data_IF_100800812786
#
_entry.id   IF_100800812786
#
_cell.length_a   1.000
_cell.length_b   1.000
_cell.length_c   1.000
_cell.angle_alpha   90.00
_cell.angle_beta   90.00
_cell.angle_gamma   90.00
#
_symmetry.space_group_name_H-M   'P 1'
#
loop_
_entity.id
_entity.type
_entity.pdbx_description
1 polymer ?
#
# COMPACT_ATOMS: atom_id res chain seq x y z
N UNK A 1 -4.04 12.28 20.53
CA UNK A 1 -3.50 10.88 20.02
C UNK A 1 -2.19 10.86 20.66
N UNK A 2 -2.71 9.56 21.24
CA UNK A 2 -1.12 9.40 21.94
C UNK A 2 0.00 8.56 21.18
N UNK A 3 1.05 9.61 21.41
CA UNK A 3 2.42 9.38 20.47
C UNK A 3 3.00 8.03 21.27
N UNK A 4 3.66 7.04 20.36
CA UNK A 4 4.36 6.25 21.43
C UNK A 4 6.04 6.05 20.68
N UNK A 5 6.48 5.66 21.86
CA UNK A 5 8.24 5.85 21.87
C UNK A 5 8.62 4.26 20.59
N UNK A 6 9.81 4.51 20.54
CA UNK A 6 10.19 3.31 19.42
C UNK A 6 10.91 2.27 20.18
N UNK A 7 10.39 1.47 21.74
CA UNK A 7 10.54 0.80 22.16
C UNK A 7 9.24 0.11 22.08
N UNK A 8 8.25 0.73 22.46
CA UNK A 8 6.44 0.66 22.66
C UNK A 8 6.31 0.22 20.98
N UNK A 9 6.75 0.84 20.07
CA UNK A 9 6.57 0.70 18.87
C UNK A 9 6.99 -0.84 18.72
N UNK A 10 8.00 -1.21 18.65
CA UNK A 10 9.15 -2.49 18.57
C UNK A 10 8.36 -3.66 19.14
N UNK A 11 7.93 -3.42 20.54
CA UNK A 11 7.21 -4.37 21.29
C UNK A 11 5.46 -4.61 20.84
N UNK A 12 5.31 -3.61 20.41
CA UNK A 12 4.00 -3.88 19.38
C UNK A 12 3.81 -4.30 18.35
N UNK A 13 4.75 -3.94 17.13
CA UNK A 13 4.74 -5.08 15.92
C UNK A 13 5.20 -6.11 16.11
N UNK A 14 6.08 -6.52 17.70
CA UNK A 14 6.54 -8.11 17.71
C UNK A 14 5.70 -8.59 17.94
N UNK A 15 4.40 -8.13 18.74
CA UNK A 15 3.05 -8.49 19.21
C UNK A 15 2.22 -8.85 17.90
N UNK A 16 2.57 -8.40 16.98
CA UNK A 16 1.67 -8.46 15.75
C UNK A 16 0.42 -7.86 15.27
N UNK A 17 0.93 -6.05 16.01
CA UNK A 17 -0.12 -5.14 16.00
C UNK A 17 0.36 -4.46 14.59
N UNK A 18 -0.23 -4.50 13.81
CA UNK A 18 -0.79 -3.77 12.26
C UNK A 18 -0.01 -2.66 12.49
N UNK A 19 0.83 -2.24 11.21
CA UNK A 19 0.98 -0.69 11.48
C UNK A 19 0.48 -0.29 9.55
N UNK A 20 -0.28 0.81 9.91
CA UNK A 20 -0.81 1.69 8.66
C UNK A 20 0.86 2.98 8.72
N UNK A 21 0.72 2.97 7.33
CA UNK A 21 1.76 4.20 6.88
C UNK A 21 0.75 5.24 5.71
N UNK A 22 0.42 6.21 6.16
CA UNK A 22 -0.57 6.85 5.81
C UNK A 22 0.35 7.83 4.26
N UNK A 23 2.12 7.99 4.59
CA UNK A 23 2.70 8.62 4.09
C UNK A 23 2.16 8.43 2.11
N UNK A 24 2.79 9.53 1.31
CA UNK A 24 2.86 9.34 0.02
C UNK A 24 3.45 7.75 -0.29
N UNK A 25 2.60 7.68 -1.54
CA UNK A 25 3.17 6.63 -1.83
C UNK A 25 4.73 6.23 -2.23
N UNK A 26 5.48 7.52 -2.82
CA UNK A 26 6.54 7.82 -3.13
C UNK A 26 7.73 7.58 -1.57
N UNK A 27 7.59 8.50 -0.57
CA UNK A 27 8.05 8.33 0.46
C UNK A 27 7.93 7.13 1.01
N UNK A 28 7.18 6.01 1.14
CA UNK A 28 6.72 5.03 1.13
C UNK A 28 7.98 3.90 0.96
N UNK A 29 7.86 3.61 -0.67
CA UNK A 29 8.18 3.16 -1.39
C UNK A 29 10.10 3.07 -1.44
N UNK A 30 10.46 4.39 -1.08
CA UNK A 30 11.35 4.40 -1.21
C UNK A 30 12.57 4.27 0.40
N UNK A 31 11.48 4.03 1.28
CA UNK A 31 12.10 4.05 2.72
C UNK A 31 10.57 3.87 4.11
N UNK A 32 10.63 2.64 3.94
CA UNK A 32 9.58 2.45 5.18
C UNK A 32 10.15 1.00 6.21
N UNK A 33 9.37 0.89 7.34
CA UNK A 33 9.66 0.42 8.16
C UNK A 33 9.09 -1.26 8.01
N UNK A 34 10.05 -2.38 8.07
CA UNK A 34 9.63 -3.69 7.67
C UNK A 34 8.52 -3.99 8.28
N UNK A 35 7.31 -4.67 7.55
CA UNK A 35 6.37 -5.44 8.02
C UNK A 35 4.98 -4.08 7.74
N UNK A 36 5.34 -2.98 7.70
CA UNK A 36 4.20 -1.81 7.75
C UNK A 36 3.48 -1.92 6.44
N UNK A 37 2.67 -1.23 6.22
CA UNK A 37 1.39 -1.07 4.90
C UNK A 37 1.20 0.23 4.58
N UNK A 38 1.54 0.39 3.12
CA UNK A 38 1.62 1.17 2.48
C UNK A 38 0.07 1.96 1.97
N UNK A 39 -0.35 3.01 3.14
CA UNK A 39 -1.69 3.64 2.50
C UNK A 39 -1.93 4.96 2.06
N UNK A 40 -1.61 5.73 1.22
CA UNK A 40 -1.58 6.61 1.52
C UNK A 40 -2.87 7.37 1.42
N UNK A 41 -2.68 8.59 2.36
CA UNK A 41 -3.58 9.84 2.64
C UNK A 41 -4.40 10.10 1.13
N UNK A 42 -3.55 10.18 0.26
CA UNK A 42 -4.12 10.95 -1.44
C UNK A 42 -4.90 10.16 -1.76
N UNK A 43 -4.81 8.82 -1.20
CA UNK A 43 -6.20 7.28 -2.23
C UNK A 43 -7.45 7.16 -1.89
N UNK A 44 -7.48 6.13 -1.90
CA UNK A 44 -8.85 5.88 -0.97
C UNK A 44 -8.63 5.27 -0.49
N UNK A 45 -8.28 6.15 0.62
CA UNK A 45 -7.80 5.70 2.19
C UNK A 45 -8.78 4.75 3.25
N UNK A 46 -9.73 5.14 3.05
CA UNK A 46 -11.09 4.78 3.37
C UNK A 46 -11.08 3.09 3.10
N UNK A 47 -11.10 2.83 2.11
CA UNK A 47 -11.22 1.59 1.21
C UNK A 47 -10.11 0.67 1.37
N UNK A 48 -9.24 1.18 1.55
CA UNK A 48 -8.17 0.65 1.32
C UNK A 48 -7.79 -0.13 3.08
N UNK A 49 -8.00 0.69 4.09
CA UNK A 49 -8.09 0.54 5.35
C UNK A 49 -8.85 0.17 5.63
N UNK A 50 -10.53 -0.50 5.32
CA UNK A 50 -11.36 -1.20 5.57
C UNK A 50 -11.12 -2.53 5.14
N UNK A 51 -10.14 -2.70 4.00
CA UNK A 51 -10.11 -3.52 3.27
C UNK A 51 -9.30 -4.58 4.02
N UNK A 52 -8.15 -4.03 4.58
CA UNK A 52 -6.66 -4.48 5.19
C UNK A 52 -6.98 -4.60 6.61
N UNK A 53 -7.58 -3.91 7.37
CA UNK A 53 -7.57 -3.63 8.58
C UNK A 53 -9.01 -4.25 9.59
N UNK A 54 -8.88 -4.86 10.84
CA UNK A 54 -9.45 -4.95 11.17
C UNK A 54 -9.94 -3.99 12.48
N UNK A 55 -11.84 -2.89 12.77
CA UNK A 55 -11.46 -1.72 13.42
C UNK A 55 -11.40 -1.88 14.63
N UNK A 56 -11.91 -3.59 15.68
CA UNK A 56 -11.33 -3.84 16.45
C UNK A 56 -9.96 -4.34 17.35
N UNK A 57 -9.34 -3.97 16.32
CA UNK A 57 -7.76 -4.28 16.60
C UNK A 57 -6.84 -3.07 17.17
N UNK A 58 -5.64 -2.90 17.61
CA UNK A 58 -5.21 -1.79 18.04
C UNK A 58 -4.44 -1.58 16.51
N UNK A 59 -4.08 -0.42 16.10
CA UNK A 59 -3.27 -0.12 14.77
C UNK A 59 -2.61 1.46 15.03
N UNK A 60 -1.39 0.78 14.74
CA UNK A 60 -0.04 1.51 14.50
C UNK A 60 -0.27 2.88 13.55
N UNK A 61 -0.17 3.98 13.19
CA UNK A 61 -0.41 4.74 12.40
C UNK A 61 0.64 5.73 12.27
N UNK A 62 1.56 5.74 10.98
CA UNK A 62 2.58 6.56 10.38
C UNK A 62 1.73 7.36 9.47
N UNK A 63 2.20 8.34 9.77
CA UNK A 63 1.79 9.85 9.20
C UNK A 63 2.92 10.86 8.76
N UNK A 64 2.90 11.70 7.43
CA UNK A 64 3.48 12.68 8.02
C UNK A 64 2.74 14.05 9.35
N UNK A 65 3.54 14.58 9.74
CA UNK A 65 3.00 15.56 10.94
C UNK A 65 2.23 16.28 10.68
N UNK A 66 2.05 17.06 9.39
CA UNK A 66 1.23 18.13 9.00
C UNK A 66 -0.33 16.75 8.40
N UNK A 67 -0.27 15.82 8.01
CA UNK A 67 -1.29 15.00 7.91
C UNK A 67 -1.71 14.00 8.48
N UNK A 68 -1.46 13.98 9.83
CA UNK A 68 -1.58 13.53 10.73
C UNK A 68 -3.17 13.47 11.54
N UNK A 69 -3.51 14.47 11.87
CA UNK A 69 -4.92 14.92 11.95
C UNK A 69 -5.89 14.19 11.48
N UNK A 70 -5.21 14.82 10.12
CA UNK A 70 -5.99 14.07 8.74
C UNK A 70 -6.53 12.89 8.79
N UNK A 71 -4.89 12.14 9.13
CA UNK A 71 -5.16 10.48 9.14
C UNK A 71 -5.96 9.74 10.09
N UNK A 72 -5.49 10.51 11.30
CA UNK A 72 -6.38 9.95 12.34
C UNK A 72 -8.15 10.30 12.77
N UNK A 73 -8.27 11.16 12.01
CA UNK A 73 -9.61 11.05 11.95
C UNK A 73 -10.72 10.52 10.63
N UNK A 74 -9.93 10.28 9.59
CA UNK A 74 -10.33 9.87 8.56
C UNK A 74 -10.65 8.03 8.94
N UNK A 75 -9.55 7.56 9.80
CA UNK A 75 -9.50 6.64 10.61
C UNK A 75 -10.62 6.22 11.64
N UNK A 76 -10.58 7.22 12.79
CA UNK A 76 -12.30 7.56 13.39
C UNK A 76 -13.36 7.24 12.97
N UNK A 77 -13.16 8.03 11.84
CA UNK A 77 -14.97 8.55 10.99
C UNK A 77 -15.27 6.73 10.94
N UNK A 78 -14.85 5.58 10.23
CA UNK A 78 -14.42 4.60 9.61
C UNK A 78 -14.73 3.62 10.91
N UNK A 79 -14.75 4.23 11.74
CA UNK A 79 -14.82 3.01 13.48
C UNK A 79 -13.20 2.63 13.97
N UNK A 80 -12.32 3.06 13.54
CA UNK A 80 -10.74 2.69 14.22
C UNK A 80 -10.79 3.14 15.08
N UNK A 81 -10.75 2.64 16.70
CA UNK A 81 -11.20 3.23 18.14
C UNK A 81 -9.48 2.98 18.17
N UNK A 82 -9.17 2.20 18.34
CA UNK A 82 -7.57 2.33 18.91
C UNK A 82 -6.58 2.08 18.38
N UNK A 83 -6.48 3.73 17.53
CA UNK A 83 -5.44 3.79 17.13
C UNK A 83 -4.04 4.63 17.93
N UNK A 84 -2.98 4.14 17.13
CA UNK A 84 -1.87 4.89 18.60
C UNK A 84 -0.79 5.46 17.25
N UNK A 85 -0.17 6.97 17.26
CA UNK A 85 0.99 7.15 16.33
C UNK A 85 1.93 6.88 16.61
N UNK A 86 3.00 6.41 15.77
CA UNK A 86 4.54 6.62 15.79
C UNK A 86 5.44 7.43 15.15
N UNK A 87 6.18 8.15 15.42
CA UNK A 87 6.48 9.05 14.55
C UNK A 87 8.10 8.28 14.25
N UNK A 88 7.82 8.33 12.61
CA UNK A 88 8.78 7.68 11.79
C UNK A 88 10.16 7.74 12.26
N UNK A 89 10.32 9.37 12.28
CA UNK A 89 12.15 9.93 12.25
C UNK A 89 12.37 8.85 13.44
N UNK A 90 11.28 9.20 14.69
CA UNK A 90 12.40 8.29 15.69
C UNK A 90 13.16 6.92 15.13
N UNK A 91 12.91 5.83 13.89
CA UNK A 91 13.35 5.16 13.70
C UNK A 91 14.61 5.46 12.89
N UNK A 92 14.71 6.10 11.90
CA UNK A 92 15.49 6.61 11.23
C UNK A 92 16.61 7.12 11.77
N UNK A 93 16.42 8.06 12.94
CA UNK A 93 17.49 8.79 13.13
C UNK A 93 18.47 7.63 14.47
N UNK A 94 17.31 6.51 14.90
CA UNK A 94 18.00 5.52 15.47
C UNK A 94 18.82 4.74 14.76
N UNK A 95 18.97 4.93 13.18
CA UNK A 95 19.42 4.54 12.35
C UNK A 95 19.00 2.44 12.13
N UNK A 96 17.97 2.40 12.29
CA UNK A 96 17.38 0.65 11.89
C UNK A 96 17.26 1.09 10.72
N UNK A 97 17.39 -0.49 10.51
CA UNK A 97 17.00 -1.09 8.56
C UNK A 97 15.11 -0.71 8.66
N UNK A 98 15.79 -0.30 6.71
CA UNK A 98 14.73 -0.07 6.40
C UNK A 98 14.06 -0.65 5.33
N UNK A 99 12.99 -0.90 4.63
CA UNK A 99 12.73 -1.79 3.64
C UNK A 99 12.61 -0.70 2.71
N UNK A 100 12.20 -1.15 1.09
CA UNK A 100 11.84 -0.52 0.00
C UNK A 100 10.66 -1.13 -0.82
N UNK A 101 10.03 -0.75 -1.62
CA UNK A 101 8.91 -1.34 -2.40
C UNK A 101 10.06 -1.21 -3.82
N UNK A 102 10.11 -2.67 -4.76
CA UNK A 102 10.40 -2.42 -6.12
C UNK A 102 9.50 -2.30 -7.06
N UNK A 103 9.74 -1.15 -7.90
CA UNK A 103 9.07 -0.13 -8.80
C UNK A 103 9.23 -0.13 -10.02
N UNK A 104 8.58 -0.28 -10.98
CA UNK A 104 8.84 0.13 -12.37
C UNK A 104 8.23 1.18 -12.70
N UNK A 105 9.05 1.70 -13.86
CA UNK A 105 7.84 3.00 -14.56
C UNK A 105 6.97 2.38 -15.57
N UNK A 106 5.92 3.37 -15.63
CA UNK A 106 4.54 2.82 -16.69
C UNK A 106 5.25 3.20 -17.97
N UNK A 107 6.22 3.53 -18.20
CA UNK A 107 7.02 3.65 -19.94
C UNK A 107 7.62 2.15 -19.86
N UNK A 108 7.82 1.18 -18.72
CA UNK A 108 8.28 -0.18 -18.92
C UNK A 108 7.19 -0.69 -19.23
N UNK A 109 6.07 -1.09 -18.75
CA UNK A 109 5.12 -1.55 -18.36
C UNK A 109 4.95 -2.47 -19.31
N UNK A 110 4.87 -2.27 -21.14
CA UNK A 110 4.73 -3.59 -21.96
C UNK A 110 6.18 -4.69 -22.18
N UNK A 111 7.05 -4.46 -21.55
CA UNK A 111 8.17 -5.80 -20.84
C UNK A 111 7.26 -6.12 -19.69
N UNK A 112 6.53 -6.32 -19.26
CA UNK A 112 5.96 -7.03 -18.29
C UNK A 112 4.37 -7.39 -18.44
N UNK A 113 3.95 -7.86 -19.62
CA UNK A 113 2.48 -8.15 -19.73
C UNK A 113 2.23 -9.06 -19.42
N UNK A 114 2.93 -10.59 -19.39
CA UNK A 114 2.90 -11.48 -18.84
C UNK A 114 2.88 -11.62 -17.31
N UNK A 115 3.20 -10.69 -16.76
CA UNK A 115 3.30 -10.78 -15.01
C UNK A 115 2.64 -9.79 -14.41
N UNK A 116 2.03 -8.84 -15.25
CA UNK A 116 0.89 -7.62 -14.68
C UNK A 116 -0.16 -8.03 -14.32
N UNK A 117 -0.98 -7.40 -13.12
CA UNK A 117 -1.88 -7.95 -12.50
C UNK A 117 -3.00 -6.33 -12.19
N UNK A 118 -4.08 -6.25 -12.49
CA UNK A 118 -4.89 -5.26 -12.32
C UNK A 118 -5.33 -5.01 -10.54
N UNK A 119 -4.91 -4.13 -9.98
CA UNK A 119 -5.68 -4.83 -8.42
C UNK A 119 -6.67 -3.48 -8.36
N UNK A 120 -7.43 -3.18 -9.19
CA UNK A 120 -8.42 -2.02 -8.97
C UNK A 120 -9.77 -2.97 -8.87
N UNK A 121 -10.35 -2.23 -8.14
CA UNK A 121 -11.91 -2.80 -8.04
C UNK A 121 -12.75 -3.26 -9.13
N UNK A 122 -13.19 -4.35 -9.58
CA UNK A 122 -13.62 -4.80 -10.77
C UNK A 122 -14.76 -3.66 -11.40
N UNK A 123 -15.66 -2.87 -10.62
CA UNK A 123 -16.40 -1.66 -11.60
C UNK A 123 -15.12 -0.97 -12.46
N UNK A 124 -14.11 -0.46 -11.83
CA UNK A 124 -12.94 0.51 -12.21
C UNK A 124 -12.35 -0.74 -13.31
N UNK A 125 -12.35 -1.68 -13.51
CA UNK A 125 -11.50 -2.72 -14.18
C UNK A 125 -12.19 -2.75 -15.43
N UNK A 126 -13.62 -2.51 -15.40
CA UNK A 126 -14.98 -2.95 -16.57
C UNK A 126 -14.53 -1.50 -17.19
N UNK A 127 -14.17 -0.66 -16.83
CA UNK A 127 -14.42 0.59 -17.56
C UNK A 127 -13.40 0.78 -18.12
N UNK A 128 -12.07 0.51 -18.13
CA UNK A 128 -10.60 0.86 -18.91
C UNK A 128 -9.67 -0.11 -17.84
N UNK A 129 -8.96 -1.04 -18.84
CA UNK A 129 -7.80 -1.66 -18.34
C UNK A 129 -6.61 -2.22 -19.35
N UNK A 130 -5.90 -2.87 -19.10
CA UNK A 130 -4.59 -2.92 -19.57
C UNK A 130 -5.22 -4.30 -20.83
N UNK A 131 -5.30 -4.25 -21.81
CA UNK A 131 -5.91 -5.35 -22.67
C UNK A 131 -5.44 -6.76 -22.36
N UNK A 132 -6.07 -8.10 -21.89
CA UNK A 132 -5.52 -9.48 -21.58
C UNK A 132 -4.42 -9.93 -20.06
N UNK A 133 -4.68 -8.86 -19.66
CA UNK A 133 -4.60 -8.45 -18.21
C UNK A 133 -5.48 -9.21 -17.15
N UNK A 134 -5.27 -9.77 -16.21
CA UNK A 134 -6.30 -10.54 -15.11
C UNK A 134 -6.59 -9.18 -14.34
N UNK A 135 -7.47 -9.24 -13.26
CA UNK A 135 -8.09 -8.49 -12.52
C UNK A 135 -8.64 -9.34 -11.30
N UNK A 136 -7.32 -9.01 -10.28
CA UNK A 136 -7.48 -9.23 -8.53
C UNK A 136 -7.59 -8.60 -8.23
N UNK A 137 -8.87 -7.55 -7.82
CA UNK A 137 -9.34 -6.60 -6.74
C UNK A 137 -8.68 -7.11 -5.13
N UNK A 138 -7.75 -5.45 -4.62
CA UNK A 138 -7.41 -5.65 -3.22
C UNK A 138 -8.23 -6.58 -2.18
N UNK A 139 -9.56 -6.55 -2.22
CA UNK A 139 -10.24 -7.27 -0.68
C UNK A 139 -9.93 -8.61 -1.52
N UNK A 140 -9.58 -9.03 -2.57
CA UNK A 140 -9.48 -10.49 -2.89
C UNK A 140 -8.33 -10.72 -2.55
N UNK A 141 -7.30 -10.22 -2.83
CA UNK A 141 -6.01 -10.16 -2.21
C UNK A 141 -5.86 -10.60 -0.74
N UNK A 142 -6.80 -9.79 -0.20
CA UNK A 142 -6.26 -9.50 1.37
C UNK A 142 -7.09 -10.82 2.17
N UNK A 143 -8.40 -11.37 1.00
CA UNK A 143 -8.81 -13.08 1.70
C UNK A 143 -7.97 -13.92 1.29
N UNK A 144 -7.46 -14.30 -0.31
CA UNK A 144 -6.35 -15.05 -0.59
C UNK A 144 -5.33 -14.40 -1.07
N UNK A 145 -4.05 -14.06 -0.37
CA UNK A 145 -2.63 -13.50 -1.00
C UNK A 145 -2.58 -14.51 -1.95
N UNK A 146 -2.53 -15.64 -2.08
CA UNK A 146 -2.34 -16.72 -3.08
C UNK A 146 -2.72 -16.35 -4.46
N UNK A 147 -3.84 -15.82 -4.68
CA UNK A 147 -3.96 -15.30 -6.02
C UNK A 147 -2.79 -14.82 -6.94
N UNK A 148 -1.97 -14.10 -5.97
CA UNK A 148 -1.06 -13.25 -6.94
C UNK A 148 0.38 -13.99 -6.62
N UNK A 149 0.85 -14.37 -7.92
CA UNK A 149 1.99 -14.79 -8.17
C UNK A 149 3.74 -14.22 -7.71
N UNK A 150 4.54 -14.58 -7.11
CA UNK A 150 6.03 -13.95 -6.75
C UNK A 150 5.91 -13.52 -8.09
N UNK A 151 6.77 -12.43 -7.87
CA UNK A 151 7.20 -11.27 -9.34
C UNK A 151 6.28 -11.14 -10.13
N UNK A 152 4.96 -11.42 -9.95
CA UNK A 152 4.15 -10.13 -10.29
C UNK A 152 4.27 -8.36 -10.17
N UNK A 153 3.82 -7.95 -11.23
CA UNK A 153 3.86 -6.55 -11.54
C UNK A 153 2.21 -6.16 -11.41
N UNK A 154 2.20 -5.52 -10.43
CA UNK A 154 0.71 -5.02 -9.77
C UNK A 154 0.48 -3.52 -10.29
N UNK A 155 -0.83 -3.31 -10.98
CA UNK A 155 -0.83 -1.83 -10.79
C UNK A 155 -2.60 -1.32 -10.50
N UNK A 156 -3.65 0.04 -10.20
CA UNK A 156 -4.26 0.25 -10.20
C UNK A 156 -4.66 1.14 -11.52
N UNK A 157 -5.52 2.35 -10.97
CA UNK A 157 -5.56 3.29 -11.18
C UNK A 157 -4.59 4.39 -11.28
N UNK A 158 -4.36 4.66 -9.87
CA UNK A 158 -3.27 5.74 -10.02
C UNK A 158 -2.57 5.27 -9.16
N UNK A 159 -1.93 4.12 -8.77
CA UNK A 159 -1.01 3.34 -7.99
C UNK A 159 -1.26 3.94 -6.45
N UNK A 160 -2.08 3.86 -5.86
CA UNK A 160 -2.74 3.94 -4.65
C UNK A 160 -2.74 2.62 -4.46
N UNK A 161 -3.83 1.36 -5.15
CA UNK A 161 -4.43 0.29 -4.20
C UNK A 161 -3.57 -0.78 -4.42
N UNK A 162 -1.98 -0.30 -6.11
CA UNK A 162 -1.48 -0.87 -6.11
C UNK A 162 -0.25 -1.64 -5.08
N UNK A 163 0.21 -0.12 -4.78
CA UNK A 163 1.25 0.12 -3.38
C UNK A 163 0.55 -0.65 -2.34
N UNK A 164 -0.58 -0.43 -1.61
CA UNK A 164 -1.20 -1.49 -0.29
C UNK A 164 -0.93 -2.65 -0.81
N UNK A 165 -1.36 -3.01 -2.26
CA UNK A 165 -1.27 -4.43 -2.54
C UNK A 165 0.05 -5.49 -2.09
N UNK A 166 0.95 -4.40 -2.96
CA UNK A 166 2.28 -4.67 -2.75
C UNK A 166 2.79 -5.36 -1.27
N UNK A 167 2.78 -3.74 -0.42
CA UNK A 167 3.14 -3.69 0.54
C UNK A 167 2.29 -4.97 1.30
N UNK A 168 0.79 -5.34 1.26
CA UNK A 168 0.08 -6.00 2.31
C UNK A 168 0.79 -7.44 2.05
N UNK A 169 1.08 -7.82 0.65
CA UNK A 169 1.54 -9.17 -0.01
C UNK A 169 3.27 -9.28 0.55
N UNK A 170 4.14 -8.09 0.52
CA UNK A 170 5.23 -7.94 0.79
C UNK A 170 5.17 -8.61 2.56
N UNK A 171 4.10 -7.94 3.76
CA UNK A 171 3.75 -9.38 4.55
C UNK A 171 3.39 -11.08 4.72
N UNK A 172 3.02 -10.84 3.62
CA UNK A 172 2.65 -12.31 3.73
C UNK A 172 4.33 -13.38 2.64
N UNK A 173 4.87 -12.12 2.78
CA UNK A 173 6.59 -13.01 1.92
C UNK A 173 6.20 -13.17 0.20
N UNK A 174 5.04 -13.09 0.49
CA UNK A 174 4.98 -12.20 -1.68
C UNK A 174 5.46 -11.73 -2.13
N UNK A 175 6.54 -11.82 -2.91
CA UNK A 175 7.45 -10.29 -3.43
C UNK A 175 6.71 -9.86 -4.48
N UNK A 176 6.32 -8.50 -4.91
CA UNK A 176 5.73 -7.92 -5.99
C UNK A 176 6.30 -6.52 -6.41
N UNK A 177 5.85 -6.03 -7.65
CA UNK A 177 6.62 -4.94 -8.36
C UNK A 177 5.35 -3.96 -8.37
N UNK A 178 5.43 -3.02 -8.24
CA UNK A 178 4.51 -1.77 -8.93
C UNK A 178 4.59 -0.93 -9.62
N UNK A 179 3.86 -0.75 -10.29
CA UNK A 179 3.91 0.13 -11.75
C UNK A 179 3.69 1.73 -11.30
N UNK A 180 4.49 1.96 -11.02
CA UNK A 180 4.23 3.80 -10.59
C UNK A 180 3.35 5.03 -11.40
N UNK A 181 2.47 5.31 -10.48
CA UNK A 181 1.17 6.09 -11.04
C UNK A 181 0.23 5.22 -11.87
N UNK A 182 0.26 4.26 -11.95
CA UNK A 182 -0.78 3.17 -12.25
C UNK A 182 -1.18 3.41 -13.73
N UNK A 183 -2.35 2.87 -14.05
CA UNK A 183 -2.80 2.74 -15.24
C UNK A 183 -2.85 4.36 -15.89
N UNK A 184 -2.88 5.53 -15.11
CA UNK A 184 -3.48 6.92 -14.97
C UNK A 184 -1.59 7.36 -16.18
N UNK A 185 -0.94 6.78 -15.56
CA UNK A 185 0.62 7.18 -16.22
C UNK A 185 1.07 6.46 -17.75
N UNK A 186 0.54 4.66 -17.49
CA UNK A 186 0.51 3.83 -18.57
C UNK A 186 -0.31 4.75 -19.78
N UNK A 187 -1.38 5.07 -19.68
CA UNK A 187 -2.20 6.04 -20.68
C UNK A 187 -1.33 7.18 -21.50
N UNK A 188 -0.23 7.23 -20.54
CA UNK A 188 0.79 8.67 -20.98
C UNK A 188 1.94 8.48 -21.97
N UNK A 189 2.68 7.52 -20.62
CA UNK A 189 3.91 7.12 -20.98
C UNK A 189 3.97 6.08 -21.72
N UNK A 190 2.99 5.06 -22.10
CA UNK A 190 3.20 3.28 -22.73
C UNK A 190 2.44 3.40 -23.68
N UNK A 191 2.44 4.06 -25.26
CA UNK A 191 1.47 4.28 -25.96
C UNK A 191 1.46 2.94 -26.78
N UNK A 192 1.98 2.12 -26.79
CA UNK A 192 1.97 0.99 -27.57
C UNK A 192 1.06 -0.30 -26.24
N UNK A 193 0.78 0.38 -25.11
CA UNK A 193 -0.27 -0.61 -24.61
C UNK A 193 -1.39 -0.78 -24.99
N UNK A 194 -2.26 -2.01 -25.71
CA UNK A 194 -3.43 -1.55 -25.82
C UNK A 194 -4.31 -1.85 -24.64
N UNK A 195 -5.56 -0.96 -24.34
CA UNK A 195 -6.63 -0.61 -23.61
C UNK A 195 -7.56 -1.31 -23.88
#
# INVERSE_FOLDING_TARGET
MDSISLENFRELQSAGVQVIDSRPTVLFSERHIRGTIGISINGSFEYMANAIFKKAEKLILISLNERLSESFLRLEAEGFTDVVYFDISLWFEAGLDSSLVSRVSASSASKYLEKIVDVSNSEDWEVLHVKGVSNVPLVDIVKNPNKIRQDSVLYCGNGHKSMAAVSYLLTKNIITTDITGGLSAMLVDSPDLEI
#
